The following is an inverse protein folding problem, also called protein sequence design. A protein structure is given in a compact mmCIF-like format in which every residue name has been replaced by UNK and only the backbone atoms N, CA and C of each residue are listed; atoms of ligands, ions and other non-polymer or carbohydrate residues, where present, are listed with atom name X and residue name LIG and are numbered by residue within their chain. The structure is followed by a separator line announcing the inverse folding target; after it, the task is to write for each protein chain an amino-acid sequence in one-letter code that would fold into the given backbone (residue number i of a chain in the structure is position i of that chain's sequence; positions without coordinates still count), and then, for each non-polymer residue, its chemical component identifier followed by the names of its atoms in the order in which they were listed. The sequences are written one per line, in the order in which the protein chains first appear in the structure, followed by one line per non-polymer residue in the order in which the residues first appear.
data_IF_637766599286
#
_entry.id   IF_637766599286
#
_cell.length_a   1.000
_cell.length_b   1.000
_cell.length_c   1.000
_cell.angle_alpha   90.00
_cell.angle_beta   90.00
_cell.angle_gamma   90.00
#
_symmetry.space_group_name_H-M   'P 1'
#
loop_
_entity.id
_entity.type
_entity.pdbx_description
1 polymer ?
#
# COMPACT_ATOMS: atom_id res chain seq x y z
N UNK A 1 27.39 21.39 -15.72
CA UNK A 1 26.00 21.93 -15.51
C UNK A 1 25.12 22.74 -14.66
N UNK A 2 24.86 23.56 -14.87
CA UNK A 2 24.03 24.04 -14.06
C UNK A 2 22.65 23.76 -14.60
N UNK A 3 21.70 22.88 -14.11
CA UNK A 3 20.42 22.73 -14.84
C UNK A 3 19.92 24.00 -14.60
N UNK A 4 19.08 24.31 -15.73
CA UNK A 4 17.84 25.82 -15.68
C UNK A 4 16.74 24.90 -14.96
N UNK A 5 16.22 25.36 -13.89
CA UNK A 5 15.34 25.17 -13.11
C UNK A 5 14.27 25.81 -14.07
N UNK A 6 13.69 24.98 -14.92
CA UNK A 6 12.13 25.41 -15.50
C UNK A 6 11.75 26.15 -14.30
N UNK A 7 10.91 27.94 -14.39
CA UNK A 7 10.52 29.00 -13.76
C UNK A 7 9.41 28.55 -14.32
N UNK A 8 8.67 27.82 -15.24
CA UNK A 8 7.38 27.47 -15.55
C UNK A 8 6.64 26.75 -15.08
N UNK A 9 7.54 25.75 -14.51
CA UNK A 9 6.90 24.52 -13.03
C UNK A 9 5.17 25.15 -13.17
N UNK A 10 3.77 24.30 -13.25
CA UNK A 10 2.94 24.92 -12.51
C UNK A 10 3.00 24.62 -10.60
N UNK A 11 3.70 24.01 -10.35
CA UNK A 11 4.18 24.22 -8.90
C UNK A 11 4.64 25.26 -8.12
N UNK A 12 5.87 25.75 -8.91
CA UNK A 12 5.75 27.27 -8.44
C UNK A 12 5.22 28.21 -8.46
N UNK A 13 4.19 28.69 -9.62
CA UNK A 13 3.13 29.30 -9.79
C UNK A 13 1.96 28.95 -8.28
N UNK A 14 1.48 27.94 -8.21
CA UNK A 14 0.79 27.60 -7.06
C UNK A 14 1.78 27.97 -5.57
N UNK A 15 3.24 27.71 -5.66
CA UNK A 15 3.50 28.76 -4.57
C UNK A 15 3.55 30.02 -4.39
N UNK A 16 3.86 30.77 -5.64
CA UNK A 16 3.87 31.89 -5.53
C UNK A 16 2.27 32.29 -5.30
N UNK A 17 1.39 31.60 -5.49
CA UNK A 17 -0.28 32.34 -5.22
C UNK A 17 -0.42 32.35 -3.85
N UNK A 18 0.20 31.13 -3.19
CA UNK A 18 0.55 31.42 -1.68
C UNK A 18 1.34 31.91 -1.05
N UNK A 19 2.22 32.63 -1.58
CA UNK A 19 3.27 33.90 -1.09
C UNK A 19 4.23 32.81 -0.64
N UNK A 20 4.48 32.19 -0.97
CA UNK A 20 5.92 31.35 -0.90
C UNK A 20 6.85 31.49 -2.12
N UNK A 21 8.06 32.55 -2.16
CA UNK A 21 8.75 32.82 -3.33
C UNK A 21 9.52 32.15 -3.57
N UNK A 22 10.31 31.83 -2.36
CA UNK A 22 11.65 30.31 -2.97
C UNK A 22 11.45 29.89 -1.47
N UNK A 23 10.71 28.66 -1.27
CA UNK A 23 10.59 27.96 -0.46
C UNK A 23 12.56 27.35 -0.29
N UNK A 24 13.27 27.30 0.81
CA UNK A 24 14.67 26.59 1.21
C UNK A 24 13.83 25.41 1.30
N UNK A 25 14.53 23.91 0.39
CA UNK A 25 14.71 22.99 0.52
C UNK A 25 16.51 22.60 1.15
N UNK A 26 17.23 22.95 1.18
CA UNK A 26 18.47 22.97 1.79
C UNK A 26 18.48 22.17 3.22
N UNK A 27 18.07 22.18 3.96
CA UNK A 27 17.26 21.33 5.35
C UNK A 27 16.57 20.23 5.20
N UNK A 28 16.06 19.91 3.65
CA UNK A 28 14.83 18.78 3.56
C UNK A 28 15.61 17.75 3.89
N UNK A 29 15.39 17.10 4.81
CA UNK A 29 16.08 15.65 4.76
C UNK A 29 15.56 14.30 4.21
N UNK A 30 15.98 13.10 3.61
CA UNK A 30 15.54 11.68 3.26
C UNK A 30 14.31 11.30 3.97
N UNK A 31 14.35 12.03 5.32
CA UNK A 31 13.45 11.59 6.86
C UNK A 31 12.26 11.94 6.40
N UNK A 32 12.66 13.01 5.77
CA UNK A 32 11.10 14.26 5.86
C UNK A 32 10.56 13.94 4.70
N UNK A 33 11.49 13.79 3.49
CA UNK A 33 10.37 12.96 2.37
C UNK A 33 9.83 11.83 2.50
N UNK A 34 10.43 10.76 3.43
CA UNK A 34 10.05 9.47 3.82
C UNK A 34 8.98 9.76 4.81
N UNK A 35 8.93 11.11 5.69
CA UNK A 35 7.33 11.20 6.33
C UNK A 35 6.39 11.59 5.96
N UNK A 36 6.84 12.41 4.46
CA UNK A 36 5.79 13.29 3.52
C UNK A 36 4.83 11.62 2.80
N UNK A 37 5.70 10.75 1.59
CA UNK A 37 5.51 9.81 1.27
C UNK A 37 5.04 8.35 2.43
N UNK A 38 4.97 8.74 3.84
CA UNK A 38 3.69 7.69 4.66
C UNK A 38 2.25 8.29 4.22
N UNK A 39 2.61 9.57 3.88
CA UNK A 39 0.68 9.91 3.43
C UNK A 39 0.75 9.49 1.64
N UNK A 40 1.48 9.47 1.17
CA UNK A 40 1.19 8.53 0.52
C UNK A 40 1.93 7.73 -0.08
N UNK A 41 1.33 6.66 0.27
CA UNK A 41 2.33 5.29 0.17
C UNK A 41 1.84 4.75 -1.02
N UNK A 42 2.32 4.25 -1.90
CA UNK A 42 2.31 3.54 -3.16
C UNK A 42 3.10 2.15 -3.69
N UNK A 43 2.35 1.69 -4.23
CA UNK A 43 2.82 0.48 -4.88
C UNK A 43 3.21 0.07 -6.43
N UNK A 44 4.30 -0.35 -7.36
CA UNK A 44 4.23 -0.49 -8.46
C UNK A 44 5.28 -1.72 -8.86
N UNK A 45 4.58 -2.80 -9.44
CA UNK A 45 4.94 -4.06 -9.46
C UNK A 45 4.94 -4.01 -11.50
N UNK A 46 5.96 -5.32 -11.85
CA UNK A 46 5.93 -5.75 -13.18
C UNK A 46 5.73 -7.04 -13.19
N UNK A 47 5.09 -7.98 -13.99
CA UNK A 47 5.71 -9.36 -14.01
C UNK A 47 6.98 -9.56 -14.70
N UNK A 48 7.79 -10.77 -13.79
CA UNK A 48 9.22 -10.86 -13.72
C UNK A 48 9.30 -11.77 -14.89
N UNK A 49 8.61 -12.22 -15.55
CA UNK A 49 8.69 -13.33 -16.94
C UNK A 49 8.86 -12.97 -18.24
N UNK A 50 8.17 -11.72 -18.21
CA UNK A 50 7.80 -10.71 -19.70
C UNK A 50 7.26 -11.50 -20.78
N UNK A 51 6.59 -12.56 -19.69
CA UNK A 51 5.26 -13.12 -20.73
C UNK A 51 3.99 -12.73 -20.77
N UNK A 52 3.68 -11.92 -19.85
CA UNK A 52 2.53 -10.89 -19.90
C UNK A 52 2.43 -9.85 -21.01
N UNK A 53 1.25 -9.87 -21.36
CA UNK A 53 1.35 -8.18 -22.04
C UNK A 53 0.72 -7.28 -21.79
N UNK A 54 1.21 -6.10 -22.61
CA UNK A 54 0.20 -4.98 -21.41
C UNK A 54 -0.54 -4.92 -22.29
N UNK A 55 -2.11 -4.50 -21.54
CA UNK A 55 -3.37 -4.48 -22.21
C UNK A 55 -3.25 -3.12 -23.02
N UNK A 56 -4.69 -3.16 -24.15
CA UNK A 56 -4.50 -2.24 -24.79
C UNK A 56 -5.32 -0.68 -24.24
N UNK A 57 -5.78 -1.19 -23.00
CA UNK A 57 -6.31 -0.14 -21.63
C UNK A 57 -6.13 -0.69 -20.30
N UNK A 58 -5.75 -0.21 -19.20
CA UNK A 58 -5.99 0.14 -18.29
C UNK A 58 -6.81 -0.20 -17.52
N UNK A 59 -7.20 -1.68 -16.87
CA UNK A 59 -8.31 -2.03 -15.80
C UNK A 59 -8.11 -1.29 -14.58
N UNK A 60 -8.91 -0.68 -13.99
CA UNK A 60 -9.50 -0.42 -12.35
C UNK A 60 -9.97 -1.42 -11.97
N UNK A 61 -9.15 -2.08 -10.90
CA UNK A 61 -9.80 -3.07 -10.22
C UNK A 61 -9.75 -2.31 -8.61
N UNK A 62 -11.26 -2.61 -7.65
CA UNK A 62 -11.16 -1.79 -6.09
C UNK A 62 -10.73 -2.82 -5.53
N UNK A 63 -9.68 -2.52 -4.66
CA UNK A 63 -9.00 -3.54 -3.54
C UNK A 63 -10.36 -3.45 -2.63
N UNK A 64 -9.98 -4.42 -1.80
CA UNK A 64 -10.68 -4.72 -0.41
C UNK A 64 -10.43 -3.39 0.58
N UNK A 65 -9.22 -3.14 0.68
CA UNK A 65 -9.18 -1.48 1.16
C UNK A 65 -9.70 -0.29 0.60
N UNK A 66 -11.05 -0.26 -0.30
CA UNK A 66 -11.58 0.73 -1.27
C UNK A 66 -10.27 1.94 -1.89
N UNK A 67 -8.43 0.85 -2.49
CA UNK A 67 -8.09 1.69 -3.24
C UNK A 67 -8.23 1.21 -4.55
N UNK A 68 -7.70 1.97 -5.46
CA UNK A 68 -8.13 1.23 -7.09
C UNK A 68 -6.42 1.05 -7.27
N UNK A 69 -6.18 0.04 -7.42
CA UNK A 69 -5.38 -1.13 -8.57
C UNK A 69 -5.50 -0.35 -10.03
N UNK A 70 -4.36 -0.27 -10.35
CA UNK A 70 -4.24 -0.02 -12.32
C UNK A 70 -3.20 -1.32 -12.68
N UNK A 71 -4.41 -2.15 -13.35
CA UNK A 71 -3.58 -3.03 -14.10
C UNK A 71 -3.59 -3.10 -15.31
N UNK A 72 -2.08 -2.90 -15.92
CA UNK A 72 -2.17 -2.73 -17.30
C UNK A 72 -1.87 -4.07 -18.06
N UNK A 73 -1.65 -5.28 -17.20
CA UNK A 73 -1.83 -6.88 -17.84
C UNK A 73 -0.45 -7.21 -17.53
N UNK A 74 0.76 -6.43 -17.55
CA UNK A 74 2.12 -6.85 -17.63
C UNK A 74 3.00 -5.97 -16.03
N UNK A 75 2.35 -5.29 -15.45
CA UNK A 75 2.30 -4.43 -14.81
C UNK A 75 1.07 -3.91 -14.04
N UNK A 76 1.07 -3.40 -12.50
CA UNK A 76 0.25 -2.83 -11.15
C UNK A 76 0.78 -2.28 -10.69
N UNK A 77 -0.23 -1.08 -10.71
CA UNK A 77 0.12 -0.11 -9.88
C UNK A 77 -0.99 0.40 -8.45
N UNK A 78 -0.61 0.87 -7.19
CA UNK A 78 -1.79 1.11 -6.36
C UNK A 78 -1.00 2.35 -5.72
N UNK A 79 -2.29 3.43 -5.08
CA UNK A 79 -1.71 4.43 -4.32
C UNK A 79 -3.43 4.86 -3.28
N UNK A 80 -3.04 5.61 -2.12
CA UNK A 80 -4.54 6.31 -1.83
C UNK A 80 -5.31 6.81 -2.56
N UNK A 81 -4.91 7.70 -3.78
CA UNK A 81 -5.72 8.19 -5.00
C UNK A 81 -6.94 8.74 -4.13
N UNK A 82 -7.95 9.00 -4.44
CA UNK A 82 -9.23 9.55 -3.71
C UNK A 82 -9.09 10.14 -2.26
N UNK A 83 -8.46 9.07 -1.46
CA UNK A 83 -8.39 9.40 -0.58
C UNK A 83 -7.41 10.17 0.53
N UNK A 84 -6.38 9.93 -0.27
CA UNK A 84 -5.02 11.14 -0.29
C UNK A 84 -5.81 12.59 -0.08
N UNK A 85 -6.98 12.93 -0.35
CA UNK A 85 -7.36 14.50 0.28
C UNK A 85 -9.00 14.01 1.08
N UNK A 86 -9.22 12.87 1.09
CA UNK A 86 -10.63 13.06 1.61
C UNK A 86 -9.85 11.95 3.03
N UNK A 87 -8.69 11.59 3.43
CA UNK A 87 -8.06 11.25 4.51
C UNK A 87 -7.66 11.74 5.10
N UNK A 88 -7.55 13.41 5.15
CA UNK A 88 -6.54 14.27 5.89
C UNK A 88 -7.17 14.39 7.04
N UNK A 89 -6.13 15.17 7.71
CA UNK A 89 -7.34 15.40 9.42
C UNK A 89 -8.10 15.71 9.73
N UNK A 90 -9.14 16.00 8.57
CA UNK A 90 -10.50 15.99 8.97
C UNK A 90 -11.05 14.46 9.64
N UNK A 91 -11.47 14.40 10.84
CA UNK A 91 -12.25 13.83 11.77
C UNK A 91 -13.38 13.65 10.84
N UNK A 92 -13.75 12.67 10.27
CA UNK A 92 -15.16 12.52 10.06
C UNK A 92 -16.23 11.94 11.29
N UNK A 93 -16.37 13.58 11.95
CA UNK A 93 -17.65 13.41 12.86
C UNK A 93 -18.90 12.88 11.92
N UNK A 94 -19.28 11.78 11.28
CA UNK A 94 -20.08 10.97 10.92
C UNK A 94 -20.83 10.89 12.65
N UNK A 95 -21.43 11.99 13.30
CA UNK A 95 -21.90 11.44 14.45
C UNK A 95 -21.73 10.64 15.54
N UNK A 96 -20.94 11.06 16.51
CA UNK A 96 -21.38 10.80 17.62
C UNK A 96 -22.44 10.42 18.03
N UNK A 97 -23.22 9.24 17.95
CA UNK A 97 -24.05 8.30 18.59
C UNK A 97 -24.00 6.99 18.17
N UNK A 98 -22.68 6.06 19.16
CA UNK A 98 -22.94 4.87 19.41
C UNK A 98 -21.73 4.77 20.82
N UNK A 99 -21.82 5.05 21.57
CA UNK A 99 -21.53 4.66 23.17
C UNK A 99 -20.90 2.78 23.05
N UNK A 100 -19.53 2.50 22.80
CA UNK A 100 -18.93 1.88 23.62
C UNK A 100 -18.24 1.38 23.44
N UNK A 101 -17.33 2.46 24.61
CA UNK A 101 -15.90 1.33 24.85
C UNK A 101 -14.86 0.32 24.40
N UNK A 102 -13.43 0.57 23.88
CA UNK A 102 -12.64 0.45 24.90
C UNK A 102 -11.12 0.53 24.11
N UNK A 103 -10.26 1.39 24.72
CA UNK A 103 -9.16 2.20 24.67
C UNK A 103 -8.07 1.96 23.56
N UNK A 104 -7.88 2.77 22.79
CA UNK A 104 -5.82 2.56 22.22
C UNK A 104 -6.20 4.43 21.65
N UNK A 105 -5.22 5.47 22.55
CA UNK A 105 -4.71 6.29 22.43
C UNK A 105 -3.68 6.23 20.96
N UNK A 106 -4.17 6.86 19.87
CA UNK A 106 -3.70 7.05 18.84
C UNK A 106 -4.34 7.24 17.37
N UNK A 107 -4.46 8.70 17.42
CA UNK A 107 -5.13 9.67 16.29
C UNK A 107 -4.54 8.99 14.61
N UNK A 108 -4.38 7.86 14.24
CA UNK A 108 -4.49 7.38 12.60
C UNK A 108 -5.34 8.14 12.31
N UNK A 109 -5.04 8.36 10.80
CA UNK A 109 -6.90 8.45 9.42
C UNK A 109 -7.26 7.31 9.41
N UNK A 110 -8.48 7.24 10.25
CA UNK A 110 -9.42 6.61 9.36
C UNK A 110 -10.03 6.62 8.37
N UNK A 111 -10.56 6.08 7.32
CA UNK A 111 -11.89 5.15 6.42
C UNK A 111 -12.43 4.76 7.71
N UNK A 112 -13.84 4.96 7.79
CA UNK A 112 -14.93 4.33 8.96
C UNK A 112 -15.16 2.95 8.39
N UNK A 113 -15.03 2.27 7.60
CA UNK A 113 -15.30 1.26 6.68
C UNK A 113 -14.04 0.30 6.90
N UNK A 114 -12.77 0.88 6.63
CA UNK A 114 -11.58 -0.35 6.02
C UNK A 114 -10.32 0.19 6.86
N UNK A 115 -10.17 0.67 8.14
CA UNK A 115 -9.47 1.23 9.38
C UNK A 115 -8.31 1.77 9.03
N UNK A 116 -6.94 2.15 9.31
CA UNK A 116 -5.69 3.09 8.91
C UNK A 116 -5.52 2.88 7.79
N UNK A 117 -5.23 4.61 7.27
CA UNK A 117 -4.36 4.45 6.23
C UNK A 117 -3.21 3.13 5.52
N UNK A 118 -2.48 2.76 7.11
CA UNK A 118 -1.35 2.12 6.51
C UNK A 118 -1.84 0.87 6.75
N UNK A 119 -3.58 0.23 7.37
CA UNK A 119 -3.82 -0.99 7.22
C UNK A 119 -4.00 -1.14 5.90
N UNK A 120 -4.64 -0.42 5.31
CA UNK A 120 -5.05 0.00 3.41
C UNK A 120 -4.19 -0.31 3.07
N UNK A 121 -2.92 0.62 2.97
CA UNK A 121 -1.54 0.19 2.16
C UNK A 121 -1.10 -1.14 2.60
N UNK A 122 -0.79 -2.06 3.67
CA UNK A 122 -0.56 -2.94 3.59
C UNK A 122 -1.91 -4.16 3.11
N UNK A 123 -3.33 -3.71 3.26
CA UNK A 123 -3.88 -4.67 2.43
C UNK A 123 -4.14 -4.91 1.21
N UNK A 124 -4.12 -3.47 0.39
CA UNK A 124 -3.71 -3.53 -0.91
C UNK A 124 -2.32 -3.81 -1.61
N UNK A 125 -1.36 -3.96 -1.04
CA UNK A 125 0.15 -4.25 -0.90
C UNK A 125 -0.03 -6.17 -1.52
N UNK A 126 -0.82 -6.05 -0.38
CA UNK A 126 -0.80 -7.99 0.03
C UNK A 126 -1.74 -8.07 -1.93
N UNK A 127 -3.07 -7.48 -1.85
CA UNK A 127 -4.02 -8.11 -2.64
C UNK A 127 -3.43 -7.86 -3.91
N UNK A 128 -2.68 -6.72 -4.78
CA UNK A 128 -2.07 -6.87 -5.82
C UNK A 128 -1.00 -8.09 -5.59
N UNK A 129 -0.54 -8.72 -4.90
CA UNK A 129 0.41 -10.04 -5.27
C UNK A 129 -0.71 -11.09 -5.19
N UNK A 130 -1.89 -11.34 -5.11
CA UNK A 130 -3.06 -12.04 -5.07
C UNK A 130 -3.34 -12.21 -6.35
N UNK A 131 -3.70 -10.77 -6.74
CA UNK A 131 -3.85 -10.44 -7.84
C UNK A 131 -3.26 -11.33 -9.29
N UNK A 132 -1.51 -10.93 -9.49
CA UNK A 132 -0.64 -11.27 -9.80
C UNK A 132 -0.75 -12.99 -10.28
N UNK A 133 -0.36 -13.48 -9.10
CA UNK A 133 -1.31 -15.20 -8.59
C UNK A 133 -2.53 -15.51 -9.83
N UNK A 134 -3.77 -14.72 -9.76
CA UNK A 134 -4.78 -14.90 -10.49
C UNK A 134 -4.83 -14.95 -11.65
N UNK A 135 -3.82 -13.75 -11.87
CA UNK A 135 -3.63 -13.23 -13.87
C UNK A 135 -2.62 -14.42 -14.29
N UNK A 136 -1.81 -15.32 -13.43
CA UNK A 136 -1.18 -16.37 -14.05
C UNK A 136 0.51 -15.47 -13.88
N UNK A 137 0.56 -14.48 -13.42
CA UNK A 137 1.82 -13.91 -13.30
C UNK A 137 3.00 -15.05 -12.96
N UNK A 138 3.81 -15.33 -13.39
CA UNK A 138 5.39 -16.06 -13.10
C UNK A 138 6.12 -15.81 -12.29
N UNK A 139 6.18 -14.59 -11.40
CA UNK A 139 6.65 -13.84 -10.66
C UNK A 139 6.70 -12.28 -10.52
N UNK A 140 6.64 -11.93 -9.66
CA UNK A 140 7.02 -10.15 -9.66
C UNK A 140 8.04 -9.70 -9.24
N UNK A 141 7.98 -8.03 -9.61
CA UNK A 141 9.48 -7.28 -9.76
C UNK A 141 8.86 -6.18 -9.25
N UNK A 142 9.34 -5.80 -7.89
CA UNK A 142 8.83 -4.94 -7.08
C UNK A 142 9.81 -3.58 -8.12
N UNK A 143 9.33 -2.43 -8.64
CA UNK A 143 10.01 -1.27 -9.15
C UNK A 143 10.13 0.01 -8.69
N UNK A 144 9.12 0.13 -7.79
CA UNK A 144 9.25 1.16 -6.72
C UNK A 144 8.07 0.98 -5.37
N UNK A 145 8.18 1.63 -4.58
CA UNK A 145 6.95 2.12 -3.78
C UNK A 145 7.21 2.30 -1.93
N UNK A 146 6.59 2.69 -1.51
CA UNK A 146 6.76 3.09 0.15
C UNK A 146 7.16 1.67 0.64
N UNK A 147 8.48 1.67 1.72
CA UNK A 147 9.10 0.36 2.30
C UNK A 147 7.89 -0.31 2.54
N UNK A 148 6.96 0.15 3.51
CA UNK A 148 6.12 -0.32 4.17
C UNK A 148 5.03 -1.48 3.23
N UNK A 149 4.98 -1.11 2.01
CA UNK A 149 4.13 -1.66 1.32
C UNK A 149 4.88 -2.78 0.07
N UNK A 150 6.34 -2.36 -0.10
CA UNK A 150 7.14 -3.23 -0.37
C UNK A 150 7.43 -4.61 0.53
N UNK A 151 7.13 -4.02 2.10
CA UNK A 151 7.19 -5.28 2.75
C UNK A 151 6.06 -6.23 3.06
N UNK A 152 4.98 -5.51 2.53
CA UNK A 152 3.80 -6.44 2.86
C UNK A 152 3.58 -7.06 1.17
N UNK A 153 3.76 -6.56 0.61
CA UNK A 153 4.31 -7.53 -0.42
C UNK A 153 4.88 -8.58 -0.52
N UNK A 154 5.71 -8.51 0.15
CA UNK A 154 7.29 -9.48 0.33
C UNK A 154 6.40 -10.50 1.32
N UNK A 155 5.79 -10.29 2.16
CA UNK A 155 5.35 -10.97 3.09
C UNK A 155 4.21 -11.91 2.52
N UNK A 156 2.89 -11.65 1.91
CA UNK A 156 2.29 -11.94 1.09
C UNK A 156 2.94 -12.83 0.11
N UNK A 157 3.77 -12.72 -0.51
CA UNK A 157 4.45 -13.21 -1.81
C UNK A 157 5.24 -14.45 -1.45
N UNK A 158 5.73 -14.61 0.27
CA UNK A 158 5.89 -15.82 0.72
C UNK A 158 5.38 -16.41 1.00
N UNK A 159 4.01 -15.60 1.88
CA UNK A 159 2.96 -16.65 2.50
C UNK A 159 2.15 -17.21 1.51
N UNK A 160 1.85 -17.13 -0.01
CA UNK A 160 1.11 -17.74 -0.97
C UNK A 160 1.84 -18.24 -2.28
N UNK A 161 3.62 -18.26 -2.30
CA UNK A 161 4.15 -18.90 -2.64
C UNK A 161 4.36 -18.18 -4.15
N UNK A 162 5.19 -16.66 -4.48
CA UNK A 162 4.48 -16.08 -5.39
C UNK A 162 6.36 -15.96 -5.29
N UNK A 163 6.99 -15.55 -6.29
CA UNK A 163 8.19 -15.43 -6.55
C UNK A 163 8.34 -13.66 -6.53
N UNK A 164 8.63 -13.17 -5.49
CA UNK A 164 9.20 -11.67 -5.89
C UNK A 164 10.73 -11.42 -5.43
N UNK A 165 10.85 -10.59 -6.60
CA UNK A 165 11.86 -9.74 -6.52
C UNK A 165 11.70 -8.03 -6.59
N UNK A 166 13.07 -7.67 -6.28
CA UNK A 166 12.98 -5.89 -6.19
C UNK A 166 13.20 -5.38 -4.74
N UNK A 167 13.00 -6.27 -3.62
CA UNK A 167 12.74 -5.87 -2.42
C UNK A 167 14.05 -6.94 -1.12
N UNK A 168 14.57 -6.29 -0.28
CA UNK A 168 15.61 -7.48 0.26
C UNK A 168 14.97 -6.75 1.86
N UNK A 169 14.87 -7.78 2.41
CA UNK A 169 13.72 -7.80 3.41
C UNK A 169 14.98 -7.53 4.52
N UNK A 170 14.57 -7.03 5.75
CA UNK A 170 15.32 -6.72 7.09
C UNK A 170 14.82 -7.81 7.94
N UNK A 171 15.49 -7.48 9.08
CA UNK A 171 15.09 -8.03 10.47
C UNK A 171 13.94 -8.19 11.14
N UNK A 172 13.12 -6.76 11.11
CA UNK A 172 11.60 -6.66 10.99
C UNK A 172 10.80 -6.75 10.14
N UNK A 173 11.16 -7.53 8.24
CA UNK A 173 10.15 -8.18 7.89
C UNK A 173 9.98 -9.14 8.28
N UNK A 174 11.32 -9.67 8.54
CA UNK A 174 11.50 -11.51 8.88
C UNK A 174 10.02 -11.67 9.93
N UNK A 175 10.26 -10.22 11.05
CA UNK A 175 9.96 -10.93 12.18
C UNK A 175 8.18 -10.74 11.94
N UNK A 176 7.72 -9.52 10.91
CA UNK A 176 6.25 -9.40 10.87
C UNK A 176 5.84 -10.77 9.43
N UNK A 177 6.75 -11.28 8.86
CA UNK A 177 6.64 -12.33 8.24
C UNK A 177 6.38 -14.01 9.01
N UNK A 178 6.86 -13.99 9.81
CA UNK A 178 6.87 -15.18 10.86
C UNK A 178 5.26 -14.94 11.64
N UNK A 179 5.21 -13.94 12.26
CA UNK A 179 3.79 -13.59 12.97
C UNK A 179 2.74 -13.99 12.12
N UNK A 180 2.80 -13.55 10.94
CA UNK A 180 1.62 -13.38 10.25
C UNK A 180 1.84 -15.01 9.19
N UNK A 181 2.50 -15.90 9.27
CA UNK A 181 2.44 -17.14 8.69
C UNK A 181 1.89 -18.13 9.56
N UNK A 182 2.38 -17.73 11.31
CA UNK A 182 2.13 -18.55 12.42
C UNK A 182 0.54 -18.70 12.50
N UNK A 183 0.29 -17.10 12.37
CA UNK A 183 -1.37 -16.79 12.67
C UNK A 183 -1.84 -17.52 11.96
N UNK A 184 -1.62 -17.84 10.39
CA UNK A 184 -2.38 -18.52 9.47
C UNK A 184 -2.64 -19.82 9.22
N UNK A 185 -1.06 -20.77 10.07
CA UNK A 185 -1.01 -22.09 10.29
C UNK A 185 -2.25 -22.18 11.39
N UNK A 186 -2.03 -21.36 12.34
CA UNK A 186 -2.90 -21.98 13.53
C UNK A 186 -4.06 -22.07 13.09
N UNK A 187 -5.17 -20.56 11.87
CA UNK A 187 -6.59 -21.05 12.05
C UNK A 187 -6.36 -22.02 11.07
N UNK A 188 -5.86 -22.68 10.38
CA UNK A 188 -5.75 -23.57 9.18
C UNK A 188 -5.92 -24.89 10.49
N UNK A 189 -5.19 -24.73 11.16
CA UNK A 189 -5.18 -26.19 12.51
C UNK A 189 -6.55 -26.03 12.88
N UNK A 190 -7.23 -25.04 13.68
CA UNK A 190 -8.21 -24.96 13.74
C UNK A 190 -9.41 -24.89 12.91
N UNK A 191 -9.50 -24.76 11.87
CA UNK A 191 -10.29 -24.88 10.79
C UNK A 191 -10.79 -26.38 10.47
N UNK A 192 -9.51 -27.28 10.20
CA UNK A 192 -9.39 -28.25 10.25
C UNK A 192 -9.96 -29.20 11.08
N UNK A 193 -9.36 -29.21 12.59
CA UNK A 193 -10.29 -29.47 13.30
C UNK A 193 -11.63 -29.31 13.64
N UNK A 194 -12.06 -28.16 13.05
CA UNK A 194 -13.75 -28.12 13.11
C UNK A 194 -14.13 -28.63 12.40
N UNK A 195 -13.82 -29.10 11.41
CA UNK A 195 -14.13 -29.78 9.41
C UNK A 195 -14.06 -31.30 10.12
N UNK A 196 -13.36 -31.76 11.16
CA UNK A 196 -12.97 -33.26 11.52
C UNK A 196 -13.81 -33.77 12.59
N UNK A 197 -14.80 -33.16 13.43
CA UNK A 197 -15.69 -32.93 14.60
C UNK A 197 -17.23 -33.67 13.67
N UNK A 198 -17.59 -34.61 13.25
CA UNK A 198 -18.88 -34.88 12.75
C UNK A 198 -20.19 -34.47 13.94
N UNK A 199 -20.73 -33.62 13.41
CA UNK A 199 -22.29 -32.91 13.84
C UNK A 199 -22.87 -34.45 14.95
N UNK A 200 -22.69 -34.36 15.31
CA UNK A 200 -23.92 -34.95 16.69
C UNK A 200 -25.56 -34.56 16.74
#
# INVERSE_FOLDING_TARGET
MVDTIDNDAEWKKTLRRLGINDPDVSEVRPNDILWLAKQWQFLQVVESGGHQKPLEKPQLIEAKSGWTIINYGDAMATSPGKWIFRGGYFQFTENMNDEDDDGSSGRGIVNGKHGTIVKQAFDSAAEIIQLAKEFGWSGVQIVDGHPDMQRAAWVEACRIGVKLDGYVPDVEAEKIRRRIVSETLGEMYEALKETAQPKR
#
